data_IF_480701681339
#
_entry.id   IF_480701681339
#
_cell.length_a   1.000
_cell.length_b   1.000
_cell.length_c   1.000
_cell.angle_alpha   90.00
_cell.angle_beta   90.00
_cell.angle_gamma   90.00
#
_symmetry.space_group_name_H-M   'P 1'
#
loop_
_entity.id
_entity.type
_entity.pdbx_description
1 polymer ?
#
# COMPACT_ATOMS: atom_id res chain seq x y z
N UNK A 1 -0.65 -15.25 -4.87
CA UNK A 1 -1.43 -15.84 -5.77
C UNK A 1 -1.16 -14.93 -7.48
N UNK A 2 -1.74 -13.56 -7.33
CA UNK A 2 -1.86 -12.83 -8.12
C UNK A 2 -0.74 -12.14 -8.39
N UNK A 3 0.41 -11.82 -6.86
CA UNK A 3 1.71 -10.92 -7.18
C UNK A 3 2.61 -12.12 -8.01
N UNK A 4 2.27 -13.25 -8.60
CA UNK A 4 3.37 -14.11 -9.29
C UNK A 4 2.81 -14.22 -10.59
N UNK A 5 1.70 -13.61 -11.49
CA UNK A 5 1.23 -13.73 -12.66
C UNK A 5 2.04 -12.38 -13.17
N UNK A 6 3.36 -12.37 -14.07
CA UNK A 6 3.72 -11.32 -14.70
C UNK A 6 2.98 -11.21 -15.77
N UNK A 7 2.76 -9.30 -15.51
CA UNK A 7 3.04 -8.63 -16.85
C UNK A 7 3.33 -9.53 -18.24
N UNK A 8 1.99 -9.09 -18.96
CA UNK A 8 2.44 -10.11 -20.89
C UNK A 8 3.17 -8.99 -21.53
N UNK A 9 4.73 -9.37 -22.07
CA UNK A 9 5.23 -9.25 -23.10
C UNK A 9 6.79 -8.49 -22.11
N UNK A 10 6.79 -9.16 -20.77
CA UNK A 10 8.05 -8.22 -19.93
C UNK A 10 8.87 -9.75 -19.57
N UNK A 11 10.23 -9.65 -20.41
CA UNK A 11 11.46 -10.54 -19.97
C UNK A 11 11.37 -10.63 -18.60
N UNK A 12 11.27 -11.90 -17.62
CA UNK A 12 11.52 -11.95 -15.93
C UNK A 12 12.73 -11.90 -15.58
N UNK A 13 13.86 -12.68 -17.09
CA UNK A 13 15.32 -12.61 -16.53
C UNK A 13 15.83 -11.40 -16.28
N UNK A 14 15.61 -10.30 -17.45
CA UNK A 14 16.18 -8.98 -17.67
C UNK A 14 15.64 -8.13 -16.31
N UNK A 15 14.53 -8.39 -15.89
CA UNK A 15 13.85 -7.72 -14.61
C UNK A 15 14.44 -7.92 -13.93
N UNK A 16 15.12 -9.45 -13.24
CA UNK A 16 15.78 -9.63 -12.09
C UNK A 16 16.95 -8.94 -12.20
N UNK A 17 17.99 -8.83 -13.05
CA UNK A 17 19.07 -8.25 -12.93
C UNK A 17 18.88 -6.43 -13.04
N UNK A 18 17.56 -5.63 -13.37
CA UNK A 18 17.52 -4.48 -13.36
C UNK A 18 17.33 -4.12 -11.74
N UNK A 19 16.74 -4.57 -10.75
CA UNK A 19 15.82 -5.01 -9.90
C UNK A 19 17.33 -5.68 -8.82
N UNK A 20 18.23 -6.25 -9.17
CA UNK A 20 19.54 -6.18 -8.12
C UNK A 20 20.53 -4.98 -8.37
N UNK A 21 20.23 -4.72 -9.52
CA UNK A 21 20.71 -3.00 -9.60
C UNK A 21 19.56 -1.95 -8.54
N UNK A 22 19.01 -1.53 -8.87
CA UNK A 22 18.17 -0.78 -7.83
C UNK A 22 17.67 -1.27 -6.57
N UNK A 23 18.28 -2.13 -6.17
CA UNK A 23 17.49 -2.39 -4.92
C UNK A 23 17.11 -0.94 -3.80
N UNK A 24 18.54 -0.34 -3.71
CA UNK A 24 18.60 0.29 -2.41
C UNK A 24 18.15 1.84 -2.86
N UNK A 25 17.37 1.85 -3.43
CA UNK A 25 16.11 3.41 -4.18
C UNK A 25 15.12 3.21 -3.88
N UNK A 26 14.54 4.56 -4.25
CA UNK A 26 13.04 4.41 -3.99
C UNK A 26 12.34 3.45 -4.48
N UNK A 27 12.36 2.82 -5.41
CA UNK A 27 12.47 1.94 -6.26
C UNK A 27 11.97 0.16 -5.24
N UNK A 28 12.78 0.73 -4.19
CA UNK A 28 12.68 -0.54 -3.28
C UNK A 28 11.87 -0.09 -2.18
N UNK A 29 11.57 0.70 -1.89
CA UNK A 29 10.20 1.20 -1.01
C UNK A 29 9.18 0.85 -1.67
N UNK A 30 9.21 1.25 -2.87
CA UNK A 30 7.78 1.24 -3.04
C UNK A 30 7.60 -0.32 -3.29
N UNK A 31 8.70 -1.53 -3.45
CA UNK A 31 7.94 -2.81 -4.01
C UNK A 31 7.70 -3.39 -2.18
N UNK A 32 7.95 -3.20 -1.16
CA UNK A 32 7.70 -3.35 0.08
C UNK A 32 6.36 -2.79 0.50
N UNK A 33 6.12 -2.01 -0.08
CA UNK A 33 4.24 -1.36 0.00
C UNK A 33 3.43 -1.88 -1.19
N UNK A 34 4.15 -2.56 -2.34
CA UNK A 34 3.41 -3.79 -3.40
C UNK A 34 3.48 -4.93 -2.58
N UNK A 35 4.29 -5.09 -1.45
CA UNK A 35 4.00 -6.80 -1.08
C UNK A 35 5.14 -7.44 -2.41
N UNK A 36 6.54 -7.17 -2.74
CA UNK A 36 7.57 -7.88 -3.89
C UNK A 36 6.57 -7.60 -4.97
N UNK A 37 5.37 -7.18 -5.40
CA UNK A 37 4.40 -7.16 -6.86
C UNK A 37 5.65 -6.41 -7.89
N UNK A 38 6.32 -5.08 -7.25
CA UNK A 38 7.16 -4.75 -7.95
C UNK A 38 8.50 -5.47 -8.53
N UNK A 39 9.25 -6.40 -7.80
CA UNK A 39 10.70 -6.86 -7.77
C UNK A 39 9.47 -8.17 -8.61
N UNK A 40 8.41 -8.34 -9.11
CA UNK A 40 7.95 -9.68 -10.06
C UNK A 40 7.22 -8.76 -11.44
N UNK A 41 7.43 -7.53 -11.61
CA UNK A 41 6.33 -7.14 -12.40
C UNK A 41 5.00 -7.93 -12.29
N UNK A 42 4.77 -7.79 -11.17
CA UNK A 42 3.22 -8.92 -11.43
C UNK A 42 2.37 -8.05 -11.85
N UNK A 43 0.85 -8.76 -12.12
CA UNK A 43 -0.28 -7.87 -12.37
C UNK A 43 -0.33 -7.00 -11.34
N UNK A 44 -0.25 -6.98 -10.22
CA UNK A 44 -0.61 -5.91 -8.76
C UNK A 44 1.21 -5.03 -8.77
N UNK A 45 1.77 -4.63 -9.64
CA UNK A 45 3.32 -3.71 -9.82
C UNK A 45 2.77 -2.40 -8.72
N UNK A 46 1.40 -1.84 -9.18
CA UNK A 46 0.97 -0.89 -8.31
C UNK A 46 0.01 -0.67 -7.35
N UNK A 47 -0.03 -2.33 -7.03
CA UNK A 47 -0.87 -2.70 -5.98
C UNK A 47 -2.22 -1.67 -5.81
N UNK A 48 -2.56 -1.48 -4.77
CA UNK A 48 -3.13 -0.44 -4.26
C UNK A 48 -2.99 1.01 -4.21
N UNK A 49 -2.11 1.15 -4.59
CA UNK A 49 -1.51 2.96 -4.12
C UNK A 49 -2.57 3.61 -5.25
N UNK A 50 -3.11 3.55 -6.27
CA UNK A 50 -3.82 4.63 -7.26
C UNK A 50 -4.83 4.82 -6.00
N UNK A 51 -5.39 4.27 -6.02
CA UNK A 51 -6.67 4.47 -5.27
C UNK A 51 -6.00 4.88 -3.59
N UNK A 52 -5.11 4.89 -2.98
CA UNK A 52 -5.10 5.79 -1.52
C UNK A 52 -4.51 6.75 -2.31
N UNK A 53 -3.94 7.26 -3.66
CA UNK A 53 -3.68 8.63 -3.91
C UNK A 53 -4.90 9.04 -4.09
N UNK A 54 -5.75 8.37 -5.10
CA UNK A 54 -7.05 9.03 -4.44
C UNK A 54 -8.17 9.70 -3.75
N UNK A 55 -8.20 8.49 -2.59
CA UNK A 55 -8.56 8.82 -1.40
C UNK A 55 -7.51 10.08 -0.60
N UNK A 56 -6.49 10.25 -0.92
CA UNK A 56 -5.80 11.37 -0.18
C UNK A 56 -6.61 12.81 -0.89
N UNK A 57 -6.62 13.11 -2.56
CA UNK A 57 -6.83 13.77 -3.32
C UNK A 57 -8.20 14.21 -2.56
N UNK A 58 -9.38 13.18 -2.69
CA UNK A 58 -10.41 13.66 -1.88
C UNK A 58 -10.32 13.74 -0.73
N UNK A 59 -9.75 13.28 0.26
CA UNK A 59 -9.72 13.99 1.70
C UNK A 59 -9.30 15.08 1.74
N UNK A 60 -8.33 15.58 0.91
CA UNK A 60 -7.54 16.87 0.85
C UNK A 60 -8.51 18.22 0.22
N UNK A 61 -9.74 17.65 -0.96
CA UNK A 61 -10.61 18.22 -2.00
C UNK A 61 -11.86 18.75 -0.57
N UNK A 62 -12.10 17.65 0.53
CA UNK A 62 -12.66 17.99 1.53
C UNK A 62 -12.48 19.00 2.36
N UNK A 63 -11.11 18.92 2.51
CA UNK A 63 -10.72 20.26 3.12
C UNK A 63 -10.88 21.85 2.35
N UNK A 64 -10.42 21.99 1.32
CA UNK A 64 -10.82 23.19 0.51
C UNK A 64 -12.08 23.37 -0.03
N UNK A 65 -12.70 23.00 -0.60
CA UNK A 65 -14.01 22.84 -1.08
C UNK A 65 -15.12 22.39 -0.06
N UNK A 66 -16.29 23.45 -0.11
CA UNK A 66 -17.53 23.57 1.05
C UNK A 66 -18.30 22.25 0.16
N UNK A 67 -18.22 22.04 -1.36
CA UNK A 67 -19.34 20.80 -1.92
C UNK A 67 -18.59 19.52 -1.13
N UNK A 68 -17.48 19.50 -1.31
CA UNK A 68 -16.83 17.59 -0.32
C UNK A 68 -17.51 17.78 1.40
N UNK A 69 -16.68 18.94 1.99
CA UNK A 69 -17.32 19.40 3.30
C UNK A 69 -18.56 19.06 3.50
N UNK A 70 -19.72 19.62 2.38
CA UNK A 70 -21.28 19.33 2.53
C UNK A 70 -21.38 17.65 2.51
N UNK A 71 -21.02 17.27 1.53
CA UNK A 71 -21.06 15.85 1.47
C UNK A 71 -20.73 14.91 2.79
N UNK A 72 -19.41 15.23 2.94
CA UNK A 72 -18.84 14.69 4.42
C UNK A 72 -20.19 14.68 5.20
N UNK A 73 -20.52 15.68 5.67
CA UNK A 73 -21.13 15.71 6.64
C UNK A 73 -22.83 15.58 6.02
N UNK A 74 -23.16 14.75 5.20
CA UNK A 74 -24.72 14.35 4.95
C UNK A 74 -24.09 13.10 5.40
N UNK A 75 -23.58 12.68 6.12
CA UNK A 75 -23.49 11.20 6.67
C UNK A 75 -23.37 9.90 5.97
N UNK A 76 -23.89 9.14 5.99
CA UNK A 76 -24.03 7.70 5.13
C UNK A 76 -24.06 7.67 3.56
N UNK A 77 -25.20 8.74 3.46
CA UNK A 77 -25.01 8.44 1.94
C UNK A 77 -24.08 9.17 1.46
N UNK A 78 -23.50 10.38 1.63
CA UNK A 78 -22.74 11.06 1.75
C UNK A 78 -21.10 10.53 1.30
N UNK A 79 -20.70 9.92 2.28
CA UNK A 79 -19.87 8.82 2.40
C UNK A 79 -19.66 8.27 1.23
N UNK A 80 -21.19 7.29 0.85
CA UNK A 80 -20.87 6.76 -0.14
C UNK A 80 -20.38 7.16 -1.47
N UNK A 81 -21.13 8.34 -1.53
CA UNK A 81 -20.60 9.43 -2.97
C UNK A 81 -18.95 9.65 -3.30
N UNK A 82 -18.54 10.35 -2.27
CA UNK A 82 -16.97 10.32 -1.94
C UNK A 82 -15.79 9.13 -2.46
N UNK A 83 -16.63 7.85 -1.79
CA UNK A 83 -16.35 6.55 -2.34
C UNK A 83 -16.27 6.51 -3.67
N UNK A 84 -17.39 6.25 -4.00
CA UNK A 84 -17.39 6.39 -5.77
C UNK A 84 -16.81 7.62 -6.79
N UNK A 85 -16.55 8.69 -5.91
CA UNK A 85 -15.39 9.84 -6.30
C UNK A 85 -14.23 8.94 -6.45
N UNK A 86 -13.84 8.58 -5.52
CA UNK A 86 -12.85 7.74 -4.88
C UNK A 86 -12.56 6.99 -6.05
N UNK A 87 -13.42 5.88 -6.42
CA UNK A 87 -13.55 4.58 -7.34
C UNK A 87 -12.95 5.66 -9.10
N UNK A 88 -13.57 6.18 -9.36
CA UNK A 88 -13.71 6.90 -10.58
C UNK A 88 -12.01 7.57 -10.69
N UNK A 89 -11.63 8.11 -9.40
CA UNK A 89 -10.19 8.81 -9.57
C UNK A 89 -9.44 7.69 -9.68
N UNK A 90 -9.50 6.32 -9.24
CA UNK A 90 -8.46 5.66 -9.01
C UNK A 90 -8.21 4.97 -10.38
N UNK A 91 -9.35 4.39 -10.87
CA UNK A 91 -9.65 4.09 -12.17
C UNK A 91 -9.02 4.80 -13.36
N UNK A 92 -8.54 6.25 -13.13
CA UNK A 92 -7.75 7.43 -13.82
C UNK A 92 -6.65 7.89 -13.71
N UNK A 93 -6.28 7.22 -12.28
CA UNK A 93 -5.15 7.75 -11.86
C UNK A 93 -4.23 6.57 -12.32
N UNK A 94 -4.63 5.14 -12.33
CA UNK A 94 -4.39 4.26 -12.68
C UNK A 94 -3.87 4.07 -14.09
N UNK A 95 -4.77 4.55 -14.84
CA UNK A 95 -4.34 4.33 -16.13
C UNK A 95 -3.26 5.66 -16.75
N UNK A 96 -3.10 6.61 -16.00
CA UNK A 96 -2.31 7.86 -16.17
C UNK A 96 -1.00 6.76 -15.80
N UNK A 97 -1.23 6.40 -14.43
CA UNK A 97 0.35 5.48 -13.94
C UNK A 97 0.77 4.59 -14.38
N UNK A 98 -0.07 3.41 -14.96
CA UNK A 98 -0.12 2.47 -16.05
C UNK A 98 1.02 2.88 -17.63
N UNK A 99 0.12 3.92 -17.78
CA UNK A 99 0.66 4.31 -19.20
C UNK A 99 2.15 4.67 -18.63
N UNK A 100 2.20 6.03 -17.86
CA UNK A 100 4.09 6.57 -17.10
C UNK A 100 4.65 4.99 -17.15
N UNK A 101 3.97 3.89 -16.13
CA UNK A 101 5.36 2.75 -16.42
C UNK A 101 5.02 2.22 -17.84
N UNK A 102 4.29 1.68 -18.37
CA UNK A 102 5.02 0.94 -19.99
C UNK A 102 5.56 1.90 -20.65
N UNK A 103 5.59 3.05 -20.65
CA UNK A 103 6.56 4.09 -21.31
C UNK A 103 7.82 3.98 -20.58
N UNK A 104 7.97 4.25 -19.57
CA UNK A 104 9.28 4.17 -19.11
C UNK A 104 9.65 2.41 -18.59
N UNK A 105 9.36 1.70 -18.90
CA UNK A 105 9.59 0.16 -19.13
C UNK A 105 10.21 0.30 -20.88
N UNK A 106 9.08 0.82 -21.50
CA UNK A 106 10.11 0.76 -22.87
C UNK A 106 11.33 0.87 -23.72
N UNK A 107 11.14 2.66 -22.17
CA UNK A 107 12.46 3.42 -22.65
C UNK A 107 13.69 2.44 -22.25
N UNK A 108 13.69 1.51 -20.96
CA UNK A 108 14.67 1.44 -19.60
C UNK A 108 15.43 0.21 -20.27
N UNK A 109 16.26 0.31 -21.65
CA UNK A 109 16.08 -1.32 -22.25
C UNK A 109 15.77 -2.36 -22.46
N UNK A 110 15.40 -3.18 -23.67
CA UNK A 110 15.24 -4.05 -24.03
C UNK A 110 14.42 -5.41 -23.13
N UNK A 111 13.71 -5.26 -22.29
CA UNK A 111 12.47 -5.58 -21.19
C UNK A 111 11.57 -5.92 -22.31
N UNK A 112 11.32 -5.16 -22.78
CA UNK A 112 10.10 -5.89 -23.39
C UNK A 112 10.16 -6.34 -24.57
N UNK A 113 9.86 -7.81 -24.77
CA UNK A 113 9.89 -8.44 -25.63
C UNK A 113 9.63 -7.87 -27.43
N UNK A 114 8.35 -7.61 -27.71
CA UNK A 114 8.02 -6.43 -28.50
C UNK A 114 7.53 -5.32 -28.58
N UNK A 115 7.95 -3.98 -27.97
CA UNK A 115 7.77 -2.30 -28.17
C UNK A 115 7.07 -1.83 -28.85
N UNK A 116 5.80 -1.36 -28.29
CA UNK A 116 4.41 -1.35 -29.66
C UNK A 116 3.79 -0.67 -28.78
N UNK A 117 2.29 -0.08 -29.28
CA UNK A 117 1.12 0.64 -29.05
C UNK A 117 0.28 -1.05 -28.04
N UNK A 118 0.73 -1.97 -28.49
CA UNK A 118 -0.47 -3.17 -27.97
C UNK A 118 0.55 -3.64 -27.05
N UNK A 119 1.71 -3.35 -26.72
CA UNK A 119 2.31 -3.65 -25.22
C UNK A 119 1.84 -3.02 -24.56
N UNK A 120 1.80 -1.46 -24.82
CA UNK A 120 1.06 0.05 -24.15
C UNK A 120 -0.17 -0.10 -23.30
N UNK A 121 -1.34 -0.86 -24.31
CA UNK A 121 -2.45 -0.76 -23.87
C UNK A 121 -2.65 -2.29 -23.42
N UNK A 122 -2.55 -3.35 -23.40
CA UNK A 122 -2.55 -4.60 -22.41
C UNK A 122 -1.66 -4.36 -20.94
N UNK A 123 -0.86 -3.80 -21.16
CA UNK A 123 -0.23 -3.22 -20.09
C UNK A 123 -0.84 -2.56 -19.29
N UNK A 124 -1.47 -1.31 -19.32
CA UNK A 124 -2.26 -0.34 -18.87
C UNK A 124 -3.82 -0.91 -18.30
N UNK A 125 -4.30 -2.07 -19.34
CA UNK A 125 -5.52 -2.72 -18.87
C UNK A 125 -5.41 -3.81 -17.80
N UNK A 126 -4.06 -4.05 -18.45
CA UNK A 126 -3.53 -5.33 -16.90
C UNK A 126 -3.85 -4.59 -15.31
N UNK A 127 -2.91 -3.81 -15.53
CA UNK A 127 -2.43 -3.11 -14.56
C UNK A 127 -3.57 -2.12 -13.31
N UNK A 128 -4.29 -1.81 -14.81
CA UNK A 128 -5.71 -0.69 -13.89
C UNK A 128 -6.77 -2.10 -13.75
N UNK A 129 -7.00 -3.46 -14.26
CA UNK A 129 -7.72 -4.73 -14.45
C UNK A 129 -7.02 -4.55 -12.83
N UNK A 130 -6.14 -4.93 -12.61
CA UNK A 130 -5.26 -5.78 -11.23
C UNK A 130 -5.78 -4.70 -9.99
N UNK A 131 -5.55 -3.40 -10.25
CA UNK A 131 -5.53 -2.45 -9.30
C UNK A 131 -7.36 -1.99 -8.75
N UNK A 132 -8.24 -2.79 -10.27
CA UNK A 132 -10.03 -2.42 -10.02
C UNK A 132 -10.15 -3.91 -8.82
N UNK A 133 -9.28 -4.69 -9.18
CA UNK A 133 -9.35 -5.87 -8.72
C UNK A 133 -9.21 -6.03 -7.18
N UNK A 134 -8.29 -5.32 -6.66
CA UNK A 134 -7.23 -5.39 -5.09
C UNK A 134 -8.82 -4.64 -4.23
N UNK A 135 -8.83 -3.13 -5.23
CA UNK A 135 -9.67 -2.22 -4.59
C UNK A 135 -11.00 -2.76 -4.08
N UNK A 136 -11.63 -3.85 -5.29
CA UNK A 136 -12.94 -4.40 -5.40
C UNK A 136 -12.55 -5.43 -3.79
N UNK A 137 -11.17 -5.99 -3.34
CA UNK A 137 -11.62 -7.18 -2.60
C UNK A 137 -11.41 -6.30 -1.68
N UNK A 138 -10.51 -5.07 -1.53
CA UNK A 138 -10.56 -4.24 0.26
C UNK A 138 -11.99 -4.05 0.75
N UNK A 139 -12.70 -3.58 -0.11
CA UNK A 139 -14.03 -3.15 0.08
C UNK A 139 -15.02 -4.98 0.50
N UNK A 140 -14.80 -5.83 -0.15
CA UNK A 140 -15.56 -7.09 0.34
C UNK A 140 -15.01 -7.48 1.55
N UNK A 141 -13.96 -6.76 1.92
CA UNK A 141 -12.87 -7.42 3.15
C UNK A 141 -13.56 -6.50 4.31
N UNK A 142 -13.91 -4.89 3.78
CA UNK A 142 -14.23 -3.98 4.61
C UNK A 142 -15.90 -4.77 5.32
N UNK A 143 -16.30 -5.04 4.06
CA UNK A 143 -17.80 -5.24 4.60
C UNK A 143 -18.38 -6.68 5.19
N UNK A 144 -17.43 -7.50 5.16
CA UNK A 144 -17.72 -9.19 5.79
C UNK A 144 -16.31 -9.57 6.58
N UNK A 145 -15.63 -8.61 6.60
CA UNK A 145 -14.40 -8.94 7.63
C UNK A 145 -13.74 -7.61 8.99
N UNK A 146 -13.19 -7.50 9.56
CA UNK A 146 -12.55 -7.38 10.64
C UNK A 146 -11.57 -5.99 9.72
N UNK A 147 -12.19 -4.81 10.59
CA UNK A 147 -11.70 -3.79 10.30
C UNK A 147 -11.46 -2.83 8.83
N UNK A 148 -10.21 -2.09 8.56
CA UNK A 148 -10.51 -1.82 6.96
C UNK A 148 -10.13 -2.50 6.27
N UNK A 149 -10.22 -3.25 5.42
CA UNK A 149 -10.09 -4.27 4.25
C UNK A 149 -8.59 -3.95 3.27
N UNK A 150 -8.67 -2.54 3.16
CA UNK A 150 -7.56 -2.22 2.26
C UNK A 150 -6.51 -1.65 3.36
N UNK A 151 -6.52 -1.24 4.52
CA UNK A 151 -5.26 -1.50 5.36
C UNK A 151 -4.65 -2.72 5.44
N UNK A 152 -5.79 -3.85 5.93
CA UNK A 152 -5.32 -5.12 5.71
C UNK A 152 -4.67 -5.51 4.86
N UNK A 153 -5.03 -5.00 3.25
CA UNK A 153 -4.02 -6.04 2.33
C UNK A 153 -2.57 -5.06 2.41
N UNK A 154 -2.81 -3.82 2.89
CA UNK A 154 -1.21 -3.27 2.50
C UNK A 154 -0.17 -3.94 3.84
N UNK A 155 -1.06 -4.23 4.44
CA UNK A 155 -0.87 -4.83 6.22
C UNK A 155 0.08 -6.41 5.45
N UNK A 156 -0.69 -7.09 5.02
CA UNK A 156 -0.61 -8.23 4.30
C UNK A 156 0.93 -8.38 3.82
N UNK A 157 0.53 -7.08 2.20
CA UNK A 157 1.60 -7.22 1.78
C UNK A 157 3.00 -7.17 2.57
N UNK A 158 2.64 -6.06 3.37
CA UNK A 158 4.22 -5.90 4.05
C UNK A 158 4.98 -7.02 4.93
N UNK A 159 3.73 -7.60 5.81
CA UNK A 159 4.48 -8.82 6.18
C UNK A 159 4.48 -9.97 5.75
N UNK A 160 4.29 -10.52 4.09
CA UNK A 160 4.55 -11.26 3.47
C UNK A 160 6.19 -11.20 3.39
N UNK A 161 6.81 -10.16 3.05
CA UNK A 161 8.06 -10.01 2.72
C UNK A 161 9.38 -9.45 4.08
N UNK A 162 8.51 -9.71 5.33
CA UNK A 162 9.25 -10.04 6.42
C UNK A 162 9.96 -11.06 6.37
N UNK A 163 9.53 -12.20 6.03
CA UNK A 163 10.28 -13.57 6.26
C UNK A 163 11.48 -13.67 5.35
N UNK A 164 11.16 -13.22 4.15
CA UNK A 164 12.06 -12.85 3.17
C UNK A 164 13.41 -12.64 3.18
N UNK A 165 12.72 -10.63 3.48
CA UNK A 165 14.19 -9.97 4.56
C UNK A 165 15.22 -10.67 6.04
N UNK A 166 14.13 -11.62 6.78
CA UNK A 166 14.70 -12.19 7.38
C UNK A 166 16.05 -13.17 7.20
N UNK A 167 15.44 -14.04 6.18
CA UNK A 167 16.20 -15.18 5.84
C UNK A 167 17.74 -14.64 5.32
N UNK A 168 17.25 -13.77 3.94
CA UNK A 168 18.52 -12.90 3.22
C UNK A 168 19.19 -12.51 4.60
N UNK A 169 19.32 -11.28 5.89
CA UNK A 169 19.64 -11.12 6.41
C UNK A 169 20.75 -12.17 7.47
N UNK A 170 19.62 -13.60 7.48
CA UNK A 170 20.70 -14.40 7.98
C UNK A 170 21.51 -15.15 7.58
N UNK A 171 21.36 -15.28 6.39
CA UNK A 171 22.86 -15.77 4.79
C UNK A 171 23.75 -14.68 5.18
N UNK A 172 23.38 -13.56 4.93
CA UNK A 172 24.44 -12.39 5.29
C UNK A 172 25.75 -12.84 6.43
N UNK A 173 25.06 -12.85 7.23
CA UNK A 173 25.81 -13.26 8.44
C UNK A 173 26.26 -14.42 8.46
N UNK A 174 25.50 -15.49 7.82
CA UNK A 174 26.54 -17.00 7.49
C UNK A 174 27.93 -16.60 6.78
N UNK A 175 27.49 -16.17 5.51
CA UNK A 175 28.57 -15.66 4.60
C UNK A 175 29.71 -15.01 4.68
N UNK A 176 29.40 -13.79 6.52
CA UNK A 176 30.54 -13.49 6.74
C UNK A 176 30.51 -11.97 5.99
N UNK A 177 29.36 -11.32 5.21
CA UNK A 177 29.13 -10.13 4.47
C UNK A 177 28.78 -9.11 5.70
N UNK A 178 27.84 -9.75 6.64
CA UNK A 178 28.22 -9.04 7.50
C UNK A 178 28.14 -9.35 9.08
N UNK A 179 29.09 -8.41 9.80
CA UNK A 179 29.59 -9.14 11.60
C UNK A 179 28.29 -9.53 11.90
N UNK A 180 28.04 -10.75 12.63
CA UNK A 180 26.96 -11.26 13.36
C UNK A 180 26.55 -10.07 14.51
N UNK A 181 27.73 -9.07 14.81
CA UNK A 181 27.35 -8.14 15.96
C UNK A 181 26.45 -7.20 15.54
N UNK A 182 26.36 -6.40 13.99
CA UNK A 182 25.43 -5.78 13.43
C UNK A 182 23.50 -6.09 13.61
N UNK A 183 24.53 -7.66 12.78
CA UNK A 183 22.69 -8.33 12.64
C UNK A 183 22.03 -8.08 14.34
N UNK A 184 22.61 -8.88 15.53
CA UNK A 184 22.40 -8.29 16.68
C UNK A 184 21.50 -7.29 17.48
N UNK A 185 22.41 -6.37 16.80
CA UNK A 185 22.10 -4.55 16.91
C UNK A 185 21.13 -4.04 16.16
N UNK A 186 20.94 -4.91 15.05
CA UNK A 186 19.42 -4.36 14.35
C UNK A 186 18.60 -4.94 15.11
N UNK A 187 19.01 -6.31 15.58
CA UNK A 187 17.61 -6.70 16.09
C UNK A 187 16.74 -6.23 17.55
N UNK A 188 17.90 -5.79 18.03
CA UNK A 188 17.57 -5.15 19.16
C UNK A 188 17.08 -3.73 19.37
N UNK A 189 17.70 -3.01 18.36
CA UNK A 189 17.06 -2.19 17.61
C UNK A 189 15.33 -1.75 17.35
N UNK A 190 14.96 -3.05 16.47
CA UNK A 190 14.19 -3.47 15.82
C UNK A 190 13.14 -3.70 16.83
N UNK A 191 13.34 -4.75 18.01
CA UNK A 191 12.48 -4.61 19.38
C UNK A 191 12.32 -3.24 20.32
N UNK A 192 13.01 -2.39 20.41
CA UNK A 192 13.38 -1.64 20.88
C UNK A 192 12.16 -0.60 20.60
N UNK A 193 12.41 -0.42 18.85
CA UNK A 193 11.18 0.17 18.46
C UNK A 193 10.03 0.11 18.72
N UNK A 194 10.02 -1.33 18.39
CA UNK A 194 8.81 -1.96 18.86
C UNK A 194 8.09 -1.31 20.25
N UNK A 195 8.90 -1.89 20.93
CA UNK A 195 8.61 -1.31 22.71
C UNK A 195 8.36 0.34 22.50
N UNK A 196 8.88 1.01 22.31
CA UNK A 196 8.87 2.56 22.18
C UNK A 196 7.69 2.23 21.98
N UNK A 197 7.08 2.47 20.74
CA UNK A 197 5.98 2.31 19.94
C UNK A 197 4.58 2.01 21.14
N UNK A 198 5.03 1.12 21.36
CA UNK A 198 3.51 0.61 22.38
C UNK A 198 3.62 1.33 23.57
N UNK A 199 4.71 1.82 24.21
CA UNK A 199 4.59 2.32 25.33
C UNK A 199 4.18 3.38 24.86
N UNK A 200 4.34 4.57 23.73
CA UNK A 200 3.64 5.70 23.43
C UNK A 200 2.47 5.41 22.91
N UNK A 201 1.46 4.70 22.57
CA UNK A 201 0.50 4.46 22.06
C UNK A 201 -0.33 3.89 23.55
N UNK A 202 0.35 2.84 24.45
CA UNK A 202 -0.14 3.04 25.48
C UNK A 202 -0.58 4.40 26.69
N UNK A 203 0.26 5.52 26.25
CA UNK A 203 0.39 7.08 27.28
C UNK A 203 -0.95 7.60 26.53
N UNK A 204 -2.14 7.53 27.55
CA UNK A 204 -3.14 8.30 27.90
C UNK A 204 -3.12 9.23 28.53
N UNK A 205 -3.40 10.51 28.16
CA UNK A 205 -3.36 11.52 28.94
C UNK A 205 -4.89 12.14 29.86
N UNK A 206 -5.04 10.52 30.81
CA UNK A 206 -6.19 10.98 31.05
C UNK A 206 -7.12 12.38 31.69
N UNK A 207 -8.22 12.66 31.02
CA UNK A 207 -8.70 13.93 31.52
C UNK A 207 -9.70 13.73 32.34
N UNK A 208 -9.72 14.24 33.46
CA UNK A 208 -10.69 13.73 34.02
C UNK A 208 -12.35 14.52 34.12
N UNK A 209 -13.44 14.11 33.68
CA UNK A 209 -14.58 15.17 33.23
C UNK A 209 -15.80 13.83 34.57
N UNK A 210 -15.98 15.04 35.01
CA UNK A 210 -17.04 14.82 35.89
C UNK A 210 -18.51 14.90 35.54
N UNK A 211 -18.83 13.83 35.55
CA UNK A 211 -20.77 14.01 35.18
C UNK A 211 -21.24 14.18 36.44
N UNK A 212 -22.08 15.72 36.22
CA UNK A 212 -22.56 16.15 37.54
C UNK A 212 -24.01 15.53 37.31
N UNK A 213 -24.05 13.75 37.87
CA UNK A 213 -25.29 13.45 38.37
C UNK A 213 -26.61 14.16 38.78
N UNK A 214 -27.84 14.41 38.70
CA UNK A 214 -28.30 15.40 39.16
C UNK A 214 -28.68 13.82 40.28
N UNK A 215 -28.83 14.05 41.57
CA UNK A 215 -28.94 13.21 42.51
C UNK A 215 -30.83 14.05 42.39
N UNK A 216 -32.07 13.15 42.49
CA UNK A 216 -33.34 13.86 42.84
C UNK A 216 -33.41 13.48 43.86
N UNK A 217 -33.42 14.18 45.11
CA UNK A 217 -33.79 14.05 46.39
C UNK A 217 -35.01 13.77 46.56
N UNK A 218 -35.19 12.39 46.80
CA UNK A 218 -36.78 12.21 46.77
C UNK A 218 -37.25 13.11 48.17
N UNK A 219 -37.79 14.22 48.24
CA UNK A 219 -37.69 14.58 49.47
C UNK A 219 -39.22 13.26 49.91
N UNK A 220 -39.35 13.21 51.24
CA UNK A 220 -40.22 12.80 52.00
C UNK A 220 -40.21 13.78 53.14
#
# INVERSE_FOLDING_TARGET
MGTFVPLPGIDPGQLQTLMEGNQKGLLGMFNVFAGGAISRMAIFALGIMPYISSSIIVQLLTGVSDYFKNLKNQGEIGRRKITQITRYGTVLLGTVQGYGLSVGLESSANLVINPGVFFKITTVTTIVAGTIFLMWLGEQITQRGIGNGISLIIFSGIVAEIPRALVTTFELGKTGAISGFIIFLIFIILIATIMFIVFMERALRKILINYPKRQMGNKI
#
